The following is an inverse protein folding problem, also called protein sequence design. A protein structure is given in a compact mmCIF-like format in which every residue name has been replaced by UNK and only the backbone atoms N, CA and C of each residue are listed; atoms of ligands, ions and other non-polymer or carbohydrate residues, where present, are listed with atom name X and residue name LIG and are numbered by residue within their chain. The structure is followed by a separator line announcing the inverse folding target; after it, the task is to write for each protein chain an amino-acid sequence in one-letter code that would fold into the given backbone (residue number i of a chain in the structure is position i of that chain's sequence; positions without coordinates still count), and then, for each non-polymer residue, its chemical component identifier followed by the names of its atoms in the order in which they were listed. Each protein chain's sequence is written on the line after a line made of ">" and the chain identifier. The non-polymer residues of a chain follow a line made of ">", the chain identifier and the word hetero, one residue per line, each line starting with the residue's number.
data_IF_063094296460
#
_entry.id   IF_063094296460
#
_cell.length_a   1.000
_cell.length_b   1.000
_cell.length_c   1.000
_cell.angle_alpha   90.00
_cell.angle_beta   90.00
_cell.angle_gamma   90.00
#
_symmetry.space_group_name_H-M   'P 1'
#
loop_
_entity.id
_entity.type
_entity.pdbx_description
1 polymer ?
#
# COMPACT_ATOMS: atom_id res chain seq x y z
N UNK A 1 -0.44 -34.16 11.52
CA UNK A 1 -0.58 -32.32 11.90
C UNK A 1 0.85 -32.23 11.31
N UNK A 2 1.63 -32.63 11.07
CA UNK A 2 2.78 -32.36 10.40
C UNK A 2 2.69 -32.96 8.86
N UNK A 3 1.88 -33.89 8.56
CA UNK A 3 2.06 -34.44 6.97
C UNK A 3 0.78 -33.31 6.44
N UNK A 4 -0.60 -33.14 6.83
CA UNK A 4 -0.85 -31.99 6.02
C UNK A 4 -0.98 -30.51 5.94
N UNK A 5 0.18 -29.79 7.13
CA UNK A 5 0.81 -28.44 6.66
C UNK A 5 1.57 -28.62 6.10
N UNK A 6 2.66 -30.02 6.11
CA UNK A 6 3.88 -29.99 5.00
C UNK A 6 2.96 -30.42 3.43
N UNK A 7 2.22 -30.77 3.29
CA UNK A 7 1.60 -31.07 1.83
C UNK A 7 1.26 -29.95 1.46
N UNK A 8 0.57 -28.85 2.53
CA UNK A 8 0.37 -27.58 1.91
C UNK A 8 1.43 -26.78 1.59
N UNK A 9 2.73 -27.06 2.38
CA UNK A 9 3.92 -26.11 1.92
C UNK A 9 4.69 -26.48 1.39
N UNK A 10 5.28 -27.77 1.21
CA UNK A 10 5.45 -28.25 0.03
C UNK A 10 5.22 -28.47 -1.48
N UNK A 11 4.33 -27.70 -1.45
CA UNK A 11 3.15 -27.41 -2.91
C UNK A 11 4.23 -26.16 -3.79
N UNK A 12 5.74 -26.66 -4.08
CA UNK A 12 6.17 -25.50 -5.01
C UNK A 12 5.54 -24.81 -6.02
N UNK A 13 4.53 -24.55 -6.50
CA UNK A 13 4.00 -24.18 -6.97
C UNK A 13 3.78 -22.83 -5.86
N UNK A 14 3.81 -22.33 -4.80
CA UNK A 14 3.59 -21.33 -3.90
C UNK A 14 4.88 -20.48 -3.74
N UNK A 15 6.07 -21.36 -4.23
CA UNK A 15 7.06 -20.15 -3.88
C UNK A 15 7.38 -19.46 -5.01
N UNK A 16 6.51 -19.45 -5.97
CA UNK A 16 6.22 -18.33 -7.33
C UNK A 16 5.23 -16.97 -6.84
N UNK A 17 4.85 -17.50 -5.84
CA UNK A 17 3.90 -16.15 -5.49
C UNK A 17 4.20 -15.08 -5.33
N UNK A 18 5.01 -14.33 -5.68
CA UNK A 18 5.51 -12.56 -5.71
C UNK A 18 4.96 -12.10 -5.03
N UNK A 19 5.26 -11.05 -3.63
CA UNK A 19 4.22 -10.18 -2.90
C UNK A 19 3.71 -10.68 -1.59
N UNK A 20 2.09 -10.32 -1.45
CA UNK A 20 1.93 -10.50 0.04
C UNK A 20 2.06 -11.95 0.56
N UNK A 21 1.23 -12.27 -0.23
CA UNK A 21 0.66 -14.07 -0.57
C UNK A 21 2.39 -14.87 0.19
N UNK A 22 3.46 -14.48 -0.30
CA UNK A 22 4.52 -15.13 0.02
C UNK A 22 5.46 -14.46 1.46
N UNK A 23 4.70 -13.57 1.78
CA UNK A 23 5.23 -13.10 3.58
C UNK A 23 4.28 -13.86 4.32
N UNK A 24 2.62 -13.72 3.80
CA UNK A 24 1.57 -14.48 4.79
C UNK A 24 1.79 -15.99 4.92
N UNK A 25 2.37 -16.41 3.81
CA UNK A 25 2.62 -18.19 3.83
C UNK A 25 3.71 -18.55 5.15
N UNK A 26 4.60 -17.29 5.04
CA UNK A 26 6.12 -17.60 5.74
C UNK A 26 5.80 -17.26 7.21
N UNK A 27 4.63 -16.39 7.02
CA UNK A 27 4.39 -16.08 8.59
C UNK A 27 3.30 -17.06 8.95
N UNK A 28 2.51 -17.58 8.66
CA UNK A 28 1.42 -19.14 8.59
C UNK A 28 2.86 -20.19 8.87
N UNK A 29 3.63 -20.26 8.21
CA UNK A 29 4.60 -21.14 8.91
C UNK A 29 5.59 -20.82 10.10
N UNK A 30 5.53 -20.04 10.35
CA UNK A 30 6.39 -19.55 11.55
C UNK A 30 5.39 -20.17 12.82
N UNK A 31 4.01 -19.44 12.72
CA UNK A 31 2.89 -19.59 13.80
C UNK A 31 2.70 -21.23 14.17
N UNK A 32 2.95 -22.08 12.80
CA UNK A 32 2.82 -23.23 12.97
C UNK A 32 3.87 -23.69 13.37
N UNK A 33 4.81 -23.41 13.57
CA UNK A 33 6.06 -23.64 14.18
C UNK A 33 6.11 -23.37 15.77
N UNK A 34 5.29 -22.09 15.79
CA UNK A 34 4.74 -21.53 17.62
C UNK A 34 3.26 -22.45 18.38
N UNK A 35 2.99 -22.86 17.75
CA UNK A 35 1.63 -23.54 18.16
C UNK A 35 2.54 -25.10 18.52
N UNK A 36 3.54 -25.42 17.69
CA UNK A 36 4.69 -26.52 17.81
C UNK A 36 4.90 -26.86 19.01
N UNK A 37 5.84 -25.73 19.20
CA UNK A 37 6.09 -25.49 20.63
C UNK A 37 5.36 -25.09 22.31
N UNK A 38 4.09 -25.04 21.77
CA UNK A 38 3.01 -24.79 22.73
C UNK A 38 2.18 -26.51 23.00
N UNK A 39 2.89 -27.13 22.64
CA UNK A 39 2.53 -28.28 22.55
C UNK A 39 2.97 -29.06 24.16
N UNK A 40 2.09 -29.52 25.31
CA UNK A 40 2.55 -30.41 26.36
C UNK A 40 3.57 -31.40 25.86
N UNK A 41 4.98 -30.99 26.55
CA UNK A 41 5.40 -32.42 26.91
C UNK A 41 4.71 -33.16 28.19
N UNK A 42 4.55 -34.73 27.58
CA UNK A 42 3.26 -35.33 28.61
C UNK A 42 3.50 -35.08 29.77
N UNK A 43 3.22 -34.10 30.77
CA UNK A 43 3.74 -34.13 31.71
C UNK A 43 2.21 -33.84 32.83
N UNK A 44 1.32 -34.94 32.95
CA UNK A 44 0.62 -35.44 34.35
C UNK A 44 -0.38 -33.90 34.70
N UNK A 45 -0.38 -32.63 34.22
CA UNK A 45 -1.15 -31.80 34.95
C UNK A 45 -2.49 -31.41 34.90
N UNK A 46 -3.86 -31.37 35.90
CA UNK A 46 -5.05 -31.17 35.81
C UNK A 46 -5.79 -30.20 35.04
N UNK A 47 -4.44 -28.95 34.34
CA UNK A 47 -5.14 -28.08 33.88
C UNK A 47 -4.59 -28.36 32.13
N UNK A 48 -4.83 -29.18 31.78
CA UNK A 48 -4.13 -29.64 30.35
C UNK A 48 -5.56 -29.82 29.14
N UNK A 49 -6.72 -30.33 29.32
CA UNK A 49 -7.87 -30.37 28.66
C UNK A 49 -7.87 -29.28 27.94
N UNK A 50 -8.54 -28.30 28.51
CA UNK A 50 -8.85 -27.04 28.40
C UNK A 50 -7.70 -26.15 27.30
N UNK A 51 -6.24 -25.98 27.63
CA UNK A 51 -5.53 -25.91 27.17
C UNK A 51 -5.11 -26.28 25.27
N UNK A 52 -5.11 -28.19 25.47
CA UNK A 52 -4.80 -28.80 24.66
C UNK A 52 -5.97 -28.23 23.83
N UNK A 53 -7.63 -28.31 24.37
CA UNK A 53 -8.55 -27.57 23.06
C UNK A 53 -8.86 -26.39 22.54
N UNK A 54 -7.85 -25.71 23.33
CA UNK A 54 -7.67 -23.96 22.91
C UNK A 54 -6.74 -24.49 21.52
N UNK A 55 -5.33 -25.14 22.08
CA UNK A 55 -4.72 -25.18 20.99
C UNK A 55 -4.96 -26.45 19.61
N UNK A 56 -6.09 -26.81 19.54
CA UNK A 56 -6.39 -27.55 18.57
C UNK A 56 -7.54 -26.17 17.97
N UNK A 57 -8.31 -25.35 18.65
CA UNK A 57 -8.87 -24.23 17.82
C UNK A 57 -7.80 -23.25 17.34
N UNK A 58 -7.02 -23.11 17.49
CA UNK A 58 -6.00 -22.20 17.04
C UNK A 58 -5.44 -23.11 15.71
N UNK A 59 -4.98 -24.24 15.73
CA UNK A 59 -4.84 -25.05 15.03
C UNK A 59 -5.67 -25.10 13.63
N UNK A 60 -7.22 -25.27 13.78
CA UNK A 60 -8.35 -25.11 12.81
C UNK A 60 -8.35 -23.75 12.12
N UNK A 61 -8.23 -22.61 12.88
CA UNK A 61 -8.16 -21.55 12.66
C UNK A 61 -6.84 -20.94 11.62
N UNK A 62 -5.67 -21.34 11.54
CA UNK A 62 -4.58 -21.71 11.05
C UNK A 62 -4.28 -22.59 9.30
N UNK A 63 -5.79 -23.31 9.46
CA UNK A 63 -6.27 -24.62 8.66
C UNK A 63 -7.31 -23.50 7.49
N UNK A 64 -8.13 -22.51 8.23
CA UNK A 64 -8.79 -21.89 7.60
C UNK A 64 -7.78 -20.34 6.80
N UNK A 65 -7.04 -20.10 7.83
CA UNK A 65 -6.03 -18.95 7.37
C UNK A 65 -5.35 -19.47 6.03
N UNK A 66 -5.10 -21.13 6.35
CA UNK A 66 -4.55 -21.63 4.73
C UNK A 66 -5.43 -21.72 3.72
N UNK A 67 -6.39 -22.31 3.71
CA UNK A 67 -7.39 -22.21 2.58
C UNK A 67 -7.58 -20.75 1.98
N UNK A 68 -8.22 -19.76 3.16
CA UNK A 68 -8.06 -17.99 2.53
C UNK A 68 -7.29 -17.90 1.94
N UNK A 69 -6.17 -18.01 2.03
CA UNK A 69 -4.68 -17.39 1.10
C UNK A 69 -4.88 -17.50 0.01
N UNK A 70 -5.80 -18.28 -0.65
CA UNK A 70 -6.41 -18.58 -2.35
C UNK A 70 -7.27 -17.85 -2.77
N UNK A 71 -8.64 -17.91 -1.87
CA UNK A 71 -9.89 -16.83 -1.96
C UNK A 71 -9.96 -15.59 -1.61
N UNK A 72 -9.27 -15.27 -0.47
CA UNK A 72 -9.76 -13.97 0.14
C UNK A 72 -8.15 -13.03 -0.20
N UNK A 73 -8.80 -11.77 -0.20
CA UNK A 73 -7.88 -10.41 0.15
C UNK A 73 -6.94 -10.71 0.97
N UNK A 74 -5.63 -9.69 0.59
CA UNK A 74 -4.68 -9.67 1.51
C UNK A 74 -5.05 -9.16 2.82
N UNK A 75 -6.47 -8.22 3.45
CA UNK A 75 -6.46 -7.53 4.30
C UNK A 75 -6.97 -8.62 5.13
N UNK A 76 -8.10 -9.35 4.53
CA UNK A 76 -8.78 -10.19 5.18
C UNK A 76 -7.66 -11.75 5.50
N UNK A 77 -6.91 -11.75 4.88
CA UNK A 77 -5.80 -13.08 5.34
C UNK A 77 -4.82 -12.26 6.52
N UNK A 78 -4.71 -11.37 6.14
CA UNK A 78 -3.87 -10.35 7.46
C UNK A 78 -4.69 -10.50 8.52
N UNK A 79 -5.53 -9.74 8.54
CA UNK A 79 -6.54 -10.12 9.85
C UNK A 79 -6.74 -11.16 10.85
N UNK A 80 -6.86 -12.35 9.71
CA UNK A 80 -6.78 -13.84 10.43
C UNK A 80 -5.78 -14.38 10.78
N UNK A 81 -4.23 -13.93 10.54
CA UNK A 81 -2.99 -14.18 11.19
C UNK A 81 -2.68 -13.33 12.00
N UNK A 82 -3.11 -12.21 12.03
CA UNK A 82 -3.19 -11.32 13.73
C UNK A 82 -3.63 -11.74 14.53
N UNK A 83 -5.22 -12.44 14.36
CA UNK A 83 -6.49 -13.19 15.28
C UNK A 83 -5.44 -14.43 15.83
N UNK A 84 -4.55 -15.58 14.72
CA UNK A 84 -3.98 -16.38 15.44
C UNK A 84 -3.33 -15.89 16.04
N UNK A 85 -2.29 -14.95 15.93
CA UNK A 85 -1.26 -15.00 17.13
C UNK A 85 -1.64 -14.13 18.36
N UNK A 86 -2.33 -13.18 18.65
CA UNK A 86 -3.04 -12.96 19.27
C UNK A 86 -3.52 -14.64 20.26
N UNK A 87 -3.94 -15.44 19.65
CA UNK A 87 -4.68 -16.44 20.51
C UNK A 87 -3.31 -17.35 21.06
N UNK A 88 -2.13 -17.29 20.08
CA UNK A 88 -1.12 -17.68 20.42
C UNK A 88 -0.43 -17.46 21.41
N UNK A 89 -0.34 -16.17 21.83
CA UNK A 89 0.13 -15.21 22.83
C UNK A 89 -0.55 -15.59 24.02
N UNK A 90 -1.83 -15.59 24.35
CA UNK A 90 -3.01 -16.17 25.43
C UNK A 90 -2.50 -17.35 25.88
N UNK A 91 -1.71 -18.06 24.68
CA UNK A 91 -1.79 -19.89 25.17
C UNK A 91 -0.22 -20.17 25.68
N UNK A 92 0.86 -18.94 25.58
CA UNK A 92 2.02 -19.14 25.73
C UNK A 92 2.57 -18.99 27.47
N UNK A 93 3.26 -19.78 27.90
CA UNK A 93 3.69 -19.49 29.08
C UNK A 93 5.26 -19.71 29.25
N UNK A 94 5.77 -19.32 30.19
CA UNK A 94 7.25 -18.80 30.83
C UNK A 94 8.05 -18.44 30.00
N UNK A 95 8.87 -19.20 29.61
CA UNK A 95 10.13 -18.72 28.97
C UNK A 95 9.58 -18.46 26.92
N UNK A 96 8.64 -19.44 26.46
CA UNK A 96 7.95 -18.85 25.33
C UNK A 96 6.95 -17.40 25.09
N UNK A 97 6.45 -17.38 26.72
CA UNK A 97 5.94 -16.15 26.69
C UNK A 97 6.59 -14.54 26.75
N UNK A 98 7.93 -15.04 26.87
CA UNK A 98 9.05 -13.70 27.18
C UNK A 98 9.46 -13.55 25.68
N UNK A 99 9.74 -14.48 24.99
CA UNK A 99 9.97 -14.46 23.49
C UNK A 99 9.15 -14.09 22.73
N UNK A 100 7.89 -13.66 23.01
CA UNK A 100 6.87 -13.23 22.89
C UNK A 100 6.73 -12.29 23.14
N UNK A 101 7.17 -11.34 24.33
CA UNK A 101 7.55 -9.96 24.79
C UNK A 101 8.20 -9.31 24.28
N UNK A 102 9.01 -9.96 24.18
CA UNK A 102 10.78 -9.74 22.97
C UNK A 102 9.93 -9.19 21.77
N UNK A 103 9.67 -10.36 20.69
CA UNK A 103 9.52 -10.29 19.44
C UNK A 103 8.36 -9.24 19.57
N UNK A 104 7.60 -8.87 20.35
CA UNK A 104 5.98 -8.09 20.50
C UNK A 104 6.82 -6.53 20.34
N UNK A 105 8.25 -6.83 21.42
CA UNK A 105 8.32 -5.10 21.35
C UNK A 105 8.76 -4.59 20.17
N UNK A 106 9.99 -5.39 19.60
CA UNK A 106 10.87 -5.24 18.46
C UNK A 106 9.71 -4.88 17.56
N UNK A 107 8.66 -5.60 17.26
CA UNK A 107 7.48 -5.86 16.14
C UNK A 107 7.01 -4.01 16.84
N UNK A 108 6.46 -4.04 17.64
CA UNK A 108 5.87 -2.57 17.86
C UNK A 108 6.59 -1.44 17.81
N UNK A 109 7.92 -1.81 17.62
CA UNK A 109 8.80 -0.17 18.18
C UNK A 109 9.40 0.05 16.52
N UNK A 110 8.82 -1.15 15.19
CA UNK A 110 9.20 -0.96 14.06
C UNK A 110 8.90 0.65 13.96
N UNK A 111 9.97 1.18 13.14
CA UNK A 111 9.66 2.76 12.15
C UNK A 111 8.70 2.74 11.46
N UNK A 112 8.39 1.43 10.74
CA UNK A 112 6.93 1.95 10.01
C UNK A 112 5.56 2.07 10.39
N UNK A 113 5.52 2.23 11.52
CA UNK A 113 4.72 2.28 13.07
C UNK A 113 4.91 3.96 13.72
N UNK A 114 6.03 4.11 13.49
CA UNK A 114 6.02 5.92 14.22
C UNK A 114 5.21 6.60 13.95
N UNK A 115 4.29 6.75 12.99
CA UNK A 115 3.21 7.32 13.73
C UNK A 115 2.00 7.42 14.69
N UNK A 116 2.08 6.30 14.86
CA UNK A 116 0.84 5.26 15.96
C UNK A 116 1.31 5.21 17.46
N UNK A 117 1.77 6.37 18.27
CA UNK A 117 1.61 6.55 19.36
C UNK A 117 0.71 5.82 20.11
N UNK A 118 -0.50 5.20 19.79
CA UNK A 118 -1.60 4.79 20.26
C UNK A 118 -1.12 3.08 20.81
N UNK A 119 -0.35 2.62 20.05
CA UNK A 119 0.04 0.92 19.52
C UNK A 119 1.16 1.06 21.03
N UNK A 120 2.14 1.99 21.09
CA UNK A 120 3.77 2.40 21.88
C UNK A 120 3.45 2.55 23.12
N UNK A 121 1.65 3.23 23.74
CA UNK A 121 1.16 3.68 25.19
C UNK A 121 0.57 2.89 25.85
N UNK A 122 0.57 3.47 27.06
CA UNK A 122 -0.11 2.83 27.98
C UNK A 122 0.29 1.37 28.75
N UNK A 123 -0.25 1.22 29.96
CA UNK A 123 -0.05 0.05 30.97
C UNK A 123 0.42 -1.49 30.43
N UNK A 124 -0.21 -1.90 29.59
CA UNK A 124 -0.24 -3.36 29.03
C UNK A 124 1.51 -3.16 28.27
N UNK A 125 1.10 -2.17 27.62
CA UNK A 125 2.67 -1.70 26.68
C UNK A 125 4.18 -1.86 27.65
N UNK A 126 4.07 -1.09 28.64
CA UNK A 126 4.69 -0.77 30.34
C UNK A 126 5.35 -2.50 30.60
N UNK A 127 4.49 -2.91 31.07
CA UNK A 127 4.31 -4.63 31.63
C UNK A 127 4.94 -5.47 30.65
N UNK A 128 4.90 -5.44 29.61
CA UNK A 128 5.19 -6.01 28.23
C UNK A 128 6.90 -5.97 28.02
N UNK A 129 7.02 -4.25 27.96
CA UNK A 129 8.66 -3.96 27.82
C UNK A 129 9.39 -4.07 28.89
N UNK A 130 9.13 -4.29 30.00
CA UNK A 130 9.13 -4.62 31.35
C UNK A 130 9.92 -6.15 31.61
N UNK A 131 8.83 -6.76 30.86
CA UNK A 131 8.70 -8.69 30.78
C UNK A 131 9.56 -8.66 29.98
N UNK A 132 10.25 -8.06 28.73
CA UNK A 132 11.16 -8.30 27.50
C UNK A 132 12.43 -7.85 28.10
N UNK A 133 13.10 -7.11 29.16
CA UNK A 133 14.03 -7.21 29.89
C UNK A 133 15.10 -8.24 30.22
N UNK A 134 15.91 -8.34 29.87
CA UNK A 134 17.00 -9.90 30.55
C UNK A 134 17.25 -10.41 31.76
N UNK A 135 16.41 -9.52 32.41
CA UNK A 135 16.47 -9.90 34.28
C UNK A 135 15.13 -10.17 34.55
N UNK A 136 13.99 -10.02 33.80
CA UNK A 136 12.59 -8.99 34.11
C UNK A 136 11.86 -10.34 34.91
N UNK A 137 11.30 -10.65 36.02
CA UNK A 137 10.51 -11.36 36.95
C UNK A 137 9.82 -12.27 35.90
N UNK A 138 9.55 -13.61 36.82
CA UNK A 138 9.33 -14.86 35.35
C UNK A 138 7.60 -14.19 34.77
N UNK A 139 7.55 -14.75 33.66
CA UNK A 139 5.93 -14.40 32.96
C UNK A 139 5.12 -15.07 33.73
N UNK A 140 4.09 -14.63 34.37
CA UNK A 140 2.80 -14.50 34.93
C UNK A 140 1.80 -14.57 33.88
N UNK A 141 0.73 -15.05 34.36
CA UNK A 141 -0.60 -15.04 33.35
C UNK A 141 -0.94 -13.64 32.32
N UNK A 142 -1.09 -12.94 33.67
CA UNK A 142 -1.22 -10.98 33.20
C UNK A 142 -0.95 -10.76 32.13
N UNK A 143 0.73 -11.04 32.15
CA UNK A 143 1.86 -10.66 30.77
C UNK A 143 1.06 -11.07 29.40
N UNK A 144 0.56 -12.71 29.76
CA UNK A 144 -0.08 -13.45 28.39
C UNK A 144 -1.06 -12.29 28.02
N UNK A 145 -2.20 -11.60 28.44
CA UNK A 145 -2.78 -10.83 28.35
C UNK A 145 -2.86 -9.30 27.93
N UNK A 146 -1.42 -8.79 28.57
CA UNK A 146 -0.66 -7.56 27.91
C UNK A 146 -0.02 -7.72 26.75
N UNK A 147 0.72 -8.83 26.42
CA UNK A 147 1.23 -9.12 25.36
C UNK A 147 0.16 -9.70 24.28
N UNK A 148 -0.49 -9.99 24.44
CA UNK A 148 -2.03 -10.10 23.47
C UNK A 148 -2.71 -8.67 23.10
N UNK A 149 -2.92 -8.00 24.15
CA UNK A 149 -3.82 -6.83 24.19
C UNK A 149 -2.72 -5.75 23.40
N UNK A 150 -1.18 -5.90 23.56
CA UNK A 150 -0.09 -4.75 23.03
C UNK A 150 -0.22 -4.97 21.54
N UNK A 151 -0.15 -6.70 21.13
CA UNK A 151 -0.27 -7.05 19.74
C UNK A 151 -1.21 -6.85 19.16
N UNK A 152 -2.90 -7.11 19.83
CA UNK A 152 -3.85 -6.02 19.19
C UNK A 152 -4.09 -5.11 18.76
N UNK A 153 -3.41 -3.77 19.58
CA UNK A 153 -3.06 -2.86 19.39
C UNK A 153 -2.25 -2.42 17.68
N UNK A 154 -1.18 -3.63 17.82
CA UNK A 154 -0.54 -3.24 16.74
C UNK A 154 -0.81 -3.91 15.58
N UNK A 155 -1.73 -4.62 15.30
CA UNK A 155 -1.94 -5.38 14.30
C UNK A 155 -3.40 -4.37 13.85
N UNK A 156 -4.23 -3.86 14.62
CA UNK A 156 -5.30 -2.38 14.34
C UNK A 156 -4.92 -1.74 13.75
N UNK A 157 -3.50 -1.05 14.13
CA UNK A 157 -2.63 0.07 13.52
C UNK A 157 -2.26 -0.44 12.20
N UNK A 158 -1.77 -1.62 12.38
CA UNK A 158 -1.26 -2.08 10.80
C UNK A 158 -2.04 -2.17 9.59
N UNK A 159 -3.30 -2.71 9.91
CA UNK A 159 -4.28 -3.08 9.38
C UNK A 159 -5.54 -1.38 9.14
N UNK A 160 -5.36 -1.09 9.73
CA UNK A 160 -5.79 0.34 9.14
C UNK A 160 -4.96 1.26 8.66
N UNK A 161 -3.84 1.04 8.55
CA UNK A 161 -2.78 1.38 7.41
C UNK A 161 -2.97 0.83 5.85
N UNK A 162 -3.06 -0.20 6.06
CA UNK A 162 -3.25 -1.39 4.76
C UNK A 162 -4.45 -0.79 4.11
N UNK A 163 -5.67 -0.76 5.08
CA UNK A 163 -7.00 -0.17 4.49
C UNK A 163 -6.77 1.15 3.70
N UNK A 164 -6.52 2.15 4.70
CA UNK A 164 -5.67 3.36 4.34
C UNK A 164 -5.36 3.43 2.74
N UNK A 165 -4.33 3.16 2.74
CA UNK A 165 -2.99 2.17 1.47
C UNK A 165 -3.75 2.02 0.11
N UNK A 166 -4.92 0.48 0.73
CA UNK A 166 -5.74 0.47 -0.03
C UNK A 166 -6.33 1.34 -0.71
N UNK A 167 -7.24 1.86 -0.05
CA UNK A 167 -8.26 3.55 -0.46
C UNK A 167 -7.70 4.00 -1.17
N UNK A 168 -6.62 4.57 -0.74
CA UNK A 168 -5.74 5.63 -1.36
C UNK A 168 -5.22 5.43 -2.83
N UNK A 169 -5.08 4.00 -2.83
CA UNK A 169 -4.40 3.20 -4.42
C UNK A 169 -5.51 3.04 -5.09
N UNK A 170 -6.83 2.72 -4.48
CA UNK A 170 -8.21 2.56 -5.09
C UNK A 170 -8.80 4.28 -5.74
N UNK A 171 -8.61 5.17 -5.13
CA UNK A 171 -8.94 6.84 -5.15
C UNK A 171 -8.32 7.02 -6.75
N UNK A 172 -6.72 6.60 -6.38
CA UNK A 172 -5.81 7.75 -7.01
C UNK A 172 -5.92 6.43 -8.73
N UNK A 173 -6.45 5.45 -8.65
CA UNK A 173 -6.35 4.30 -9.77
C UNK A 173 -7.38 4.93 -10.86
N UNK A 174 -8.82 5.00 -9.74
CA UNK A 174 -10.26 5.60 -10.41
C UNK A 174 -10.04 7.47 -11.00
N UNK A 175 -9.25 8.11 -10.26
CA UNK A 175 -8.67 9.35 -10.80
C UNK A 175 -8.07 9.17 -12.09
N UNK A 176 -7.05 8.47 -11.83
CA UNK A 176 -6.15 8.30 -13.21
C UNK A 176 -6.83 7.61 -14.73
N UNK A 177 -7.69 7.06 -14.21
CA UNK A 177 -9.06 6.03 -15.09
C UNK A 177 -10.13 7.13 -15.63
N UNK A 178 -10.38 8.02 -15.18
CA UNK A 178 -11.13 9.35 -15.26
C UNK A 178 -9.79 10.61 -16.13
N UNK A 179 -8.81 11.01 -15.78
CA UNK A 179 -8.04 11.32 -16.50
C UNK A 179 -7.73 10.53 -17.65
N UNK A 180 -7.52 9.89 -18.18
CA UNK A 180 -7.75 8.53 -19.25
C UNK A 180 -8.07 9.06 -20.27
N UNK A 181 -9.54 8.44 -19.87
CA UNK A 181 -11.02 8.64 -20.67
C UNK A 181 -11.25 10.21 -20.59
N UNK A 182 -11.51 10.91 -19.93
CA UNK A 182 -11.07 12.70 -20.56
C UNK A 182 -10.50 12.67 -21.34
N UNK A 183 -9.00 12.25 -21.51
CA UNK A 183 -8.18 12.71 -22.55
C UNK A 183 -8.75 11.77 -24.04
N UNK A 184 -8.88 10.58 -23.74
CA UNK A 184 -9.77 9.98 -24.86
C UNK A 184 -10.97 10.56 -25.41
N UNK A 185 -11.46 10.97 -25.00
CA UNK A 185 -12.67 12.22 -25.35
C UNK A 185 -12.55 12.92 -25.98
N UNK A 186 -11.65 14.12 -25.29
CA UNK A 186 -10.92 15.15 -26.01
C UNK A 186 -10.42 14.69 -26.84
N UNK A 187 -9.51 13.82 -27.43
CA UNK A 187 -8.77 13.53 -28.55
C UNK A 187 -10.06 12.80 -29.71
N UNK A 188 -11.54 12.06 -29.48
CA UNK A 188 -12.04 11.77 -29.81
C UNK A 188 -13.03 13.13 -30.67
N UNK A 189 -13.73 13.70 -29.69
CA UNK A 189 -14.28 15.19 -30.16
C UNK A 189 -13.43 15.86 -31.25
N UNK A 190 -11.73 15.80 -31.02
CA UNK A 190 -11.03 16.36 -31.94
C UNK A 190 -11.13 15.82 -33.42
N UNK A 191 -11.52 14.63 -33.40
CA UNK A 191 -11.44 13.55 -34.41
C UNK A 191 -12.73 13.85 -35.23
N UNK A 192 -13.69 13.37 -34.32
CA UNK A 192 -14.96 13.39 -35.05
C UNK A 192 -15.82 14.79 -34.78
N UNK A 193 -15.17 15.78 -34.48
CA UNK A 193 -16.17 17.19 -34.33
C UNK A 193 -14.99 18.06 -34.33
N UNK A 194 -14.72 18.92 -35.39
CA UNK A 194 -13.80 19.80 -36.01
C UNK A 194 -14.17 21.04 -36.06
N UNK A 195 -15.71 20.90 -36.10
CA UNK A 195 -16.12 22.45 -35.89
C UNK A 195 -16.05 23.00 -34.47
N UNK A 196 -16.07 22.27 -33.49
CA UNK A 196 -15.88 22.62 -32.39
C UNK A 196 -15.29 23.48 -31.66
N UNK A 197 -15.12 24.59 -30.98
CA UNK A 197 -14.49 25.89 -30.67
C UNK A 197 -13.43 25.32 -29.32
N UNK A 198 -13.56 23.81 -28.94
CA UNK A 198 -12.73 23.51 -27.52
C UNK A 198 -11.40 23.17 -28.06
N UNK A 199 -11.16 22.58 -29.61
CA UNK A 199 -9.87 22.20 -30.18
C UNK A 199 -9.46 22.94 -31.27
N UNK A 200 -9.74 24.31 -31.27
CA UNK A 200 -9.21 25.60 -32.33
C UNK A 200 -7.83 25.28 -32.49
N UNK A 201 -7.41 24.82 -33.45
CA UNK A 201 -6.17 24.97 -34.19
C UNK A 201 -5.61 23.76 -34.65
N UNK A 202 -6.00 22.41 -34.92
CA UNK A 202 -5.23 21.42 -35.45
C UNK A 202 -5.75 21.63 -37.14
N UNK A 203 -6.57 22.87 -37.46
CA UNK A 203 -5.92 23.12 -38.57
C UNK A 203 -4.74 24.32 -39.39
N UNK A 204 -4.25 24.77 -37.87
CA UNK A 204 -3.50 25.49 -38.27
C UNK A 204 -2.14 24.87 -38.03
N UNK A 205 -1.87 23.68 -37.92
CA UNK A 205 -0.96 23.06 -38.02
C UNK A 205 -0.66 22.40 -39.63
N UNK A 206 -0.45 23.13 -40.70
CA UNK A 206 -0.46 23.41 -42.22
C UNK A 206 0.70 22.10 -42.59
N UNK A 207 0.43 21.01 -42.95
CA UNK A 207 0.79 19.82 -43.31
C UNK A 207 1.42 18.64 -42.35
N UNK A 208 0.19 18.56 -40.73
CA UNK A 208 0.31 17.78 -40.11
C UNK A 208 -0.91 16.52 -40.42
N UNK A 209 -1.65 15.65 -40.43
CA UNK A 209 -2.65 15.14 -40.07
C UNK A 209 -3.06 15.28 -38.49
N UNK A 210 -4.40 14.95 -38.36
CA UNK A 210 -4.99 15.47 -37.27
C UNK A 210 -4.70 14.07 -36.20
N UNK A 211 -4.47 12.78 -36.43
CA UNK A 211 -3.60 11.73 -35.78
C UNK A 211 -2.74 12.00 -35.81
N UNK A 212 -1.67 12.66 -36.04
CA UNK A 212 0.00 12.83 -35.91
C UNK A 212 -0.40 13.34 -34.93
N UNK A 213 -0.91 14.70 -35.04
CA UNK A 213 -1.46 15.65 -33.94
C UNK A 213 -1.41 15.20 -32.57
N UNK A 214 -2.62 14.35 -32.60
CA UNK A 214 -2.97 13.57 -31.74
C UNK A 214 -1.94 12.88 -30.93
N UNK A 215 -1.20 12.04 -31.79
CA UNK A 215 -0.15 11.09 -31.27
C UNK A 215 0.55 11.48 -30.48
N UNK A 216 1.63 13.16 -31.66
CA UNK A 216 2.86 14.02 -31.14
C UNK A 216 1.91 14.76 -29.89
N UNK A 217 0.97 14.84 -29.58
CA UNK A 217 0.53 15.99 -27.91
C UNK A 217 0.11 14.83 -26.84
N UNK A 218 0.11 13.80 -27.56
CA UNK A 218 0.08 12.58 -26.27
C UNK A 218 1.38 11.90 -25.90
N UNK A 219 2.29 11.78 -26.80
CA UNK A 219 3.76 11.69 -26.73
C UNK A 219 4.64 12.19 -25.77
N UNK A 220 4.55 13.72 -26.29
CA UNK A 220 5.12 15.24 -25.66
C UNK A 220 4.87 15.21 -23.96
N UNK A 221 3.20 14.96 -23.66
CA UNK A 221 2.98 15.10 -22.50
C UNK A 221 2.74 13.66 -21.98
N UNK A 222 3.24 12.69 -22.66
CA UNK A 222 3.96 11.56 -21.40
C UNK A 222 5.25 11.42 -21.25
N UNK A 223 5.91 12.17 -22.16
CA UNK A 223 7.30 12.90 -22.02
C UNK A 223 7.57 13.59 -20.68
N UNK A 224 6.49 14.72 -20.78
CA UNK A 224 7.04 15.98 -19.96
C UNK A 224 6.13 15.35 -18.61
N UNK A 225 5.21 14.33 -18.42
CA UNK A 225 4.75 13.94 -17.05
C UNK A 225 5.66 13.15 -16.56
N UNK A 226 6.60 12.17 -17.45
CA UNK A 226 7.30 11.05 -17.46
C UNK A 226 8.55 11.91 -16.05
N UNK A 227 8.59 12.97 -16.34
CA UNK A 227 9.67 13.88 -15.19
C UNK A 227 8.81 13.63 -14.13
N UNK A 228 7.84 13.86 -13.92
CA UNK A 228 6.74 13.93 -12.41
C UNK A 228 7.34 12.38 -11.91
N UNK A 229 6.77 11.71 -12.99
CA UNK A 229 6.59 9.92 -12.67
C UNK A 229 8.12 9.12 -12.30
N UNK A 230 8.59 9.96 -12.74
CA UNK A 230 10.48 9.27 -12.76
C UNK A 230 10.90 8.81 -10.71
N UNK A 231 10.77 10.01 -10.20
CA UNK A 231 11.28 9.64 -8.64
C UNK A 231 10.55 8.72 -8.11
N UNK A 232 9.14 8.70 -8.30
CA UNK A 232 8.20 8.30 -7.69
C UNK A 232 8.11 6.80 -7.89
N UNK A 233 9.04 5.73 -9.35
CA UNK A 233 9.44 5.02 -10.19
C UNK A 233 10.96 4.31 -9.43
N UNK A 234 11.55 5.51 -9.21
CA UNK A 234 12.74 5.17 -8.73
C UNK A 234 12.78 5.13 -7.17
N UNK A 235 11.67 5.38 -6.16
CA UNK A 235 11.06 5.35 -4.28
C UNK A 235 10.20 4.25 -4.41
N UNK A 236 10.01 3.68 -5.63
CA UNK A 236 8.69 2.86 -5.25
C UNK A 236 9.27 1.24 -4.68
N UNK A 237 9.23 1.05 -3.58
CA UNK A 237 9.31 -0.12 -2.47
C UNK A 237 8.54 -1.08 -3.05
N UNK A 238 8.56 -2.54 -2.57
CA UNK A 238 7.40 -3.46 -3.18
C UNK A 238 6.53 -2.88 -2.32
N UNK A 239 5.45 -2.71 -2.47
CA UNK A 239 4.01 -2.20 -1.55
C UNK A 239 3.41 -3.03 -1.74
N UNK A 240 2.49 -3.81 -1.56
CA UNK A 240 1.55 -5.13 -1.33
C UNK A 240 0.65 -3.65 -2.36
N UNK A 241 0.18 -2.74 -2.19
CA UNK A 241 -0.94 -1.80 -2.50
C UNK A 241 -0.52 -1.09 -4.02
N UNK A 242 0.89 -1.09 -4.34
CA UNK A 242 1.61 -0.52 -5.22
C UNK A 242 1.16 1.21 -5.17
N UNK A 243 1.16 1.70 -4.08
CA UNK A 243 0.63 2.65 -4.29
C UNK A 243 1.09 3.81 -5.22
N UNK A 244 2.83 3.94 -5.25
CA UNK A 244 3.66 4.56 -5.82
C UNK A 244 3.42 4.35 -7.52
N UNK A 245 3.20 3.29 -7.88
CA UNK A 245 2.91 2.70 -9.40
C UNK A 245 2.11 3.80 -9.44
N UNK A 246 0.97 3.90 -9.22
CA UNK A 246 0.01 4.21 -9.48
C UNK A 246 -0.26 5.51 -8.96
N UNK A 247 0.13 6.24 -8.29
CA UNK A 247 0.94 7.64 -8.48
C UNK A 247 1.81 8.05 -9.31
N UNK A 248 2.69 7.51 -9.88
CA UNK A 248 3.06 7.44 -10.77
C UNK A 248 2.86 7.53 -12.41
N UNK A 249 1.70 6.27 -12.59
CA UNK A 249 0.69 6.22 -13.54
C UNK A 249 0.26 7.60 -13.73
N UNK A 250 -0.48 8.14 -12.45
CA UNK A 250 -1.32 9.16 -12.45
C UNK A 250 -0.55 10.85 -12.82
N UNK A 251 0.54 10.70 -12.72
CA UNK A 251 1.24 11.73 -13.10
C UNK A 251 1.45 11.99 -14.72
N UNK A 252 1.75 10.49 -15.58
CA UNK A 252 1.61 10.30 -16.60
C UNK A 252 0.38 11.03 -16.95
N UNK A 253 -0.87 10.35 -16.96
CA UNK A 253 -2.10 10.69 -17.55
C UNK A 253 -2.48 11.95 -17.55
N UNK A 254 -1.97 12.67 -16.16
CA UNK A 254 -2.03 14.12 -15.96
C UNK A 254 -1.19 15.23 -17.09
N UNK A 255 -0.10 14.29 -17.56
CA UNK A 255 0.89 14.93 -18.28
C UNK A 255 0.24 15.14 -19.82
N UNK A 256 -0.30 13.98 -19.83
CA UNK A 256 -1.17 14.08 -21.67
C UNK A 256 -1.99 14.77 -21.54
N UNK A 257 -2.75 15.07 -20.13
CA UNK A 257 -4.15 15.81 -20.21
C UNK A 257 -3.74 17.34 -20.44
N UNK A 258 -2.42 17.56 -19.84
CA UNK A 258 -1.81 19.05 -19.86
C UNK A 258 -1.59 19.14 -20.73
N UNK A 259 -1.09 18.51 -21.95
CA UNK A 259 -0.25 19.08 -23.03
C UNK A 259 -1.41 19.15 -24.32
N UNK A 260 -2.61 18.33 -23.64
CA UNK A 260 -3.68 18.60 -24.71
C UNK A 260 -5.00 19.76 -24.14
N UNK A 261 -4.79 19.91 -22.67
CA UNK A 261 -5.27 21.41 -22.87
C UNK A 261 -4.07 22.61 -23.64
N UNK A 262 -2.70 22.44 -22.83
CA UNK A 262 -2.09 23.38 -23.43
C UNK A 262 -1.79 23.86 -24.75
N UNK A 263 -1.76 22.51 -25.56
CA UNK A 263 -1.88 22.74 -27.09
C UNK A 263 -3.52 23.54 -27.60
N UNK A 264 -3.99 22.93 -26.85
CA UNK A 264 -5.96 23.29 -27.18
C UNK A 264 -5.67 25.13 -26.83
N UNK A 265 -4.83 25.49 -25.88
CA UNK A 265 -4.97 27.04 -25.66
C UNK A 265 -3.79 27.43 -26.61
N UNK A 266 -3.14 27.19 -27.26
CA UNK A 266 -1.74 27.65 -28.41
C UNK A 266 -2.74 27.45 -29.75
N UNK A 267 -3.73 26.54 -29.92
CA UNK A 267 -4.14 26.94 -31.42
C UNK A 267 -5.36 27.64 -31.02
N UNK A 268 -6.21 27.92 -29.91
CA UNK A 268 -6.91 28.90 -29.83
C UNK A 268 -6.98 30.37 -29.77
N UNK A 269 -5.24 30.62 -30.13
CA UNK A 269 -4.68 31.98 -30.10
C UNK A 269 -4.49 32.28 -28.38
N UNK A 270 -5.10 31.97 -27.05
CA UNK A 270 -4.81 32.23 -26.25
C UNK A 270 -3.81 32.51 -25.53
N UNK A 271 -2.93 31.88 -26.01
CA UNK A 271 -1.26 32.16 -25.87
C UNK A 271 -0.15 32.64 -26.42
N UNK A 272 -0.53 33.83 -26.71
CA UNK A 272 0.34 34.65 -27.97
C UNK A 272 1.87 34.89 -27.77
N UNK A 273 2.82 33.92 -28.74
CA UNK A 273 4.09 33.98 -29.42
C UNK A 273 4.83 32.44 -29.43
N UNK A 274 4.14 31.60 -29.01
CA UNK A 274 4.03 30.00 -29.75
C UNK A 274 3.45 30.17 -30.61
N UNK A 275 3.99 30.00 -31.99
CA UNK A 275 3.65 30.00 -33.22
C UNK A 275 3.93 27.90 -33.17
N UNK A 276 2.67 27.27 -33.57
CA UNK A 276 2.87 25.76 -33.31
C UNK A 276 3.30 25.38 -34.58
N UNK A 277 3.71 25.73 -35.46
CA UNK A 277 3.15 25.84 -37.46
C UNK A 277 4.02 24.73 -37.67
N UNK A 278 4.53 23.84 -36.62
CA UNK A 278 5.59 22.84 -37.37
C UNK A 278 4.93 21.72 -36.25
N UNK A 279 5.32 20.02 -36.78
CA UNK A 279 4.98 19.46 -35.68
C UNK A 279 6.30 19.37 -34.79
N UNK A 280 7.70 19.78 -34.82
CA UNK A 280 8.90 20.07 -33.85
C UNK A 280 7.91 21.18 -32.84
N UNK A 281 7.74 22.13 -33.12
CA UNK A 281 7.08 23.14 -32.29
C UNK A 281 5.93 22.69 -31.86
N UNK A 282 4.87 21.69 -32.27
CA UNK A 282 4.06 21.46 -30.98
C UNK A 282 4.43 20.07 -30.58
N UNK A 283 5.16 19.25 -30.25
CA UNK A 283 5.79 17.98 -29.83
C UNK A 283 6.65 19.17 -28.70
N UNK A 284 6.93 20.33 -28.98
CA UNK A 284 8.10 21.06 -27.80
C UNK A 284 6.90 21.57 -26.72
N UNK A 285 5.97 22.27 -27.39
CA UNK A 285 5.30 22.61 -26.66
C UNK A 285 4.23 21.82 -25.71
N UNK A 286 4.22 20.30 -26.21
CA UNK A 286 3.12 19.55 -25.44
C UNK A 286 4.27 18.99 -24.26
N UNK A 287 5.68 18.96 -24.68
CA UNK A 287 6.21 18.26 -23.70
C UNK A 287 6.07 20.08 -22.22
N UNK A 288 6.46 20.84 -23.11
CA UNK A 288 6.36 22.02 -21.99
C UNK A 288 5.16 22.06 -20.99
N UNK A 289 4.02 21.26 -21.98
CA UNK A 289 2.62 21.74 -20.87
C UNK A 289 2.75 20.54 -20.07
N UNK A 290 3.22 19.37 -20.62
CA UNK A 290 3.51 17.96 -19.96
C UNK A 290 4.18 17.78 -18.73
N UNK A 291 5.19 19.35 -18.59
CA UNK A 291 6.21 19.47 -17.29
C UNK A 291 5.42 20.29 -16.45
N UNK A 292 4.99 21.16 -17.02
CA UNK A 292 4.10 22.33 -16.15
C UNK A 292 2.66 22.09 -15.56
N UNK A 293 2.97 20.55 -15.51
CA UNK A 293 1.99 20.24 -14.13
C UNK A 293 2.77 19.77 -12.91
N UNK A 294 4.14 19.53 -12.88
CA UNK A 294 4.77 19.25 -12.31
C UNK A 294 5.04 20.83 -10.57
N UNK A 295 4.80 21.93 -10.59
CA UNK A 295 4.74 22.66 -9.96
C UNK A 295 3.32 23.18 -9.16
N UNK A 296 2.54 22.33 -10.35
CA UNK A 296 1.08 22.65 -9.71
C UNK A 296 0.99 21.30 -9.05
N UNK A 297 1.32 20.26 -9.60
CA UNK A 297 1.23 18.78 -8.23
C UNK A 297 1.74 19.70 -6.99
N UNK A 298 3.00 19.91 -6.96
CA UNK A 298 3.71 19.97 -5.41
C UNK A 298 3.15 20.77 -4.93
N UNK A 299 2.45 22.11 -5.30
CA UNK A 299 2.04 22.93 -4.61
C UNK A 299 0.82 22.86 -3.91
N UNK A 300 0.01 21.85 -4.71
CA UNK A 300 -1.08 20.99 -4.21
C UNK A 300 -0.94 19.79 -3.04
N UNK A 301 0.01 19.16 -3.51
CA UNK A 301 0.56 18.02 -2.42
C UNK A 301 0.81 19.09 -1.14
N UNK A 302 1.88 19.89 -0.99
CA UNK A 302 2.60 20.78 -0.04
C UNK A 302 1.08 21.25 0.75
N UNK A 303 0.18 21.96 -0.16
CA UNK A 303 -1.11 22.32 1.01
C UNK A 303 -2.09 21.17 1.62
N UNK A 304 -2.38 19.95 0.69
CA UNK A 304 -2.19 19.06 1.62
C UNK A 304 -2.29 18.76 2.85
N UNK A 305 -0.81 18.07 2.76
CA UNK A 305 0.37 17.81 4.02
C UNK A 305 0.12 19.21 5.01
N UNK A 306 0.41 20.60 4.82
CA UNK A 306 -0.57 21.46 5.67
C UNK A 306 -1.61 21.34 6.58
N UNK A 307 -2.44 21.17 5.43
CA UNK A 307 -3.84 21.01 6.40
C UNK A 307 -3.79 19.44 7.21
N UNK A 308 -3.30 18.52 6.59
CA UNK A 308 -3.28 17.02 7.06
C UNK A 308 -2.12 17.12 8.45
N UNK A 309 -1.43 17.89 8.44
CA UNK A 309 -0.36 17.87 9.54
C UNK A 309 -1.22 18.49 10.85
N UNK A 310 -2.36 19.67 10.87
CA UNK A 310 -3.27 20.61 11.38
C UNK A 310 -4.45 19.58 12.32
N UNK A 311 -4.51 18.40 11.26
CA UNK A 311 -5.50 17.69 12.19
C UNK A 311 -5.11 16.26 12.74
N UNK A 312 -3.44 16.03 12.58
CA UNK A 312 -3.12 15.16 13.25
C UNK A 312 -2.35 15.85 14.63
N UNK A 313 -2.44 16.86 15.25
CA UNK A 313 -2.36 17.22 16.52
C UNK A 313 -0.46 17.12 16.66
N UNK A 314 0.48 17.81 15.39
CA UNK A 314 1.26 17.08 15.55
C UNK A 314 2.28 18.82 15.59
N UNK A 315 2.73 19.33 16.32
CA UNK A 315 3.53 20.57 16.49
C UNK A 315 4.64 19.87 16.84
N UNK A 316 5.42 19.84 15.77
CA UNK A 316 7.64 19.86 15.72
C UNK A 316 7.51 20.21 14.66
N UNK A 317 8.78 21.27 14.81
CA UNK A 317 9.88 21.98 13.71
C UNK A 317 10.64 21.06 13.00
#
# INVERSE_FOLDING_TARGET
>A
MTTALHELTEDTRFRRLGGWRADAWHRLDLLAQDIKRLQPVATGSTSAPDRGLRIHEVQQELREVARELNSAGPDEVWQSLHEVEEHIARLSMGEQLRDYAVWAVDHLTDPSLKGNRAATTGTAWEHVRAAAEPHAPAPDAELAADVAAALHRAHTAIDRKHLEANNCSARLRTATIGILALSVLILVAAAALPQLPFLVGLEKFQGVSAVQVAVLVALGGLIGGSWGAFPTFTSAERDTYRVQYVRAAARLAMGILSALIGVSLVGAGWVTGLAGDSAPALFAVSIAFGLAQEPVTRLLEGKLAEKGGDASGNPAA
#
